data_IF_577406579615
#
_entry.id   IF_577406579615
#
_cell.length_a   1.000
_cell.length_b   1.000
_cell.length_c   1.000
_cell.angle_alpha   90.00
_cell.angle_beta   90.00
_cell.angle_gamma   90.00
#
_symmetry.space_group_name_H-M   'P 1'
#
loop_
_entity.id
_entity.type
_entity.pdbx_description
1 polymer ?
#
# COMPACT_ATOMS: atom_id res chain seq x y z
N UNK A 1 -9.10 6.51 -5.73
CA UNK A 1 -10.30 5.86 -4.37
C UNK A 1 -11.04 5.01 -4.80
N UNK A 2 -11.35 3.95 -4.26
CA UNK A 2 -12.26 2.90 -4.60
C UNK A 2 -14.05 3.60 -3.94
N UNK A 3 -14.51 3.63 -4.88
CA UNK A 3 -16.24 4.15 -4.02
C UNK A 3 -17.26 3.79 -4.42
N UNK A 4 -18.69 3.61 -4.15
CA UNK A 4 -20.16 3.16 -4.42
C UNK A 4 -19.38 1.74 -4.60
N UNK A 5 -20.48 0.72 -5.46
CA UNK A 5 -20.93 -0.16 -5.50
C UNK A 5 -19.96 -1.16 -5.41
N UNK A 6 -18.37 -0.70 -6.13
CA UNK A 6 -17.38 -1.45 -6.00
C UNK A 6 -16.55 -1.89 -4.19
N UNK A 7 -17.00 -0.72 -3.69
CA UNK A 7 -16.81 -1.17 -2.41
C UNK A 7 -17.22 -2.16 -1.44
N UNK A 8 -17.10 -3.33 -1.59
CA UNK A 8 -18.03 -4.26 -0.90
C UNK A 8 -17.27 -5.11 0.28
N UNK A 9 -17.74 -5.75 0.99
CA UNK A 9 -17.49 -6.54 1.93
C UNK A 9 -16.31 -7.61 1.46
N UNK A 10 -14.75 -7.93 1.87
CA UNK A 10 -14.01 -8.63 1.71
C UNK A 10 -12.41 -8.49 1.84
N UNK A 11 -11.79 -9.10 1.20
CA UNK A 11 -10.06 -9.15 1.29
C UNK A 11 -9.66 -8.34 0.17
N UNK A 12 -9.03 -7.14 0.06
CA UNK A 12 -8.26 -6.67 -0.91
C UNK A 12 -6.81 -6.81 -0.98
N UNK A 13 -6.27 -6.15 -1.71
CA UNK A 13 -4.33 -6.10 -2.07
C UNK A 13 -4.56 -4.49 -2.61
N UNK A 14 -3.54 -4.18 -2.46
CA UNK A 14 -2.88 -2.76 -2.81
C UNK A 14 -1.52 -3.33 -2.93
N UNK A 15 -0.85 -2.76 -4.09
CA UNK A 15 0.33 -2.93 -4.77
C UNK A 15 1.06 -1.61 -5.06
N UNK A 16 2.21 -1.22 -4.47
CA UNK A 16 2.79 -0.02 -4.17
C UNK A 16 4.64 -0.68 -5.16
N UNK A 17 4.78 -0.13 -6.25
CA UNK A 17 5.79 -0.81 -6.83
C UNK A 17 7.20 0.41 -6.31
N UNK A 18 7.74 0.15 -4.85
CA UNK A 18 8.54 0.96 -4.37
C UNK A 18 10.27 0.82 -5.12
N UNK A 19 10.29 -0.07 -5.91
CA UNK A 19 11.80 -0.42 -6.34
C UNK A 19 11.59 0.66 -7.64
N UNK A 20 10.84 0.73 -8.94
CA UNK A 20 10.66 1.57 -9.47
C UNK A 20 10.22 3.30 -9.31
N UNK A 21 9.57 3.38 -7.84
CA UNK A 21 9.67 4.60 -7.43
C UNK A 21 10.89 5.25 -6.93
N UNK A 22 11.60 4.63 -6.23
CA UNK A 22 12.89 5.10 -5.61
C UNK A 22 14.39 4.92 -6.58
N UNK A 23 14.05 4.36 -7.51
CA UNK A 23 15.17 4.22 -8.60
C UNK A 23 15.83 6.01 -8.86
N UNK A 24 14.80 6.58 -9.34
CA UNK A 24 14.87 7.84 -9.69
C UNK A 24 15.59 8.94 -8.32
N UNK A 25 15.37 8.59 -6.99
CA UNK A 25 15.02 8.95 -5.92
C UNK A 25 16.24 9.39 -5.49
N UNK A 26 16.69 7.81 -4.72
CA UNK A 26 17.65 7.57 -3.96
C UNK A 26 19.04 6.53 -4.83
N UNK A 27 19.79 6.63 -4.21
CA UNK A 27 21.35 5.52 -4.17
C UNK A 27 20.61 4.25 -3.65
N UNK A 28 19.32 3.48 -4.64
CA UNK A 28 18.70 2.22 -4.51
C UNK A 28 20.13 0.97 -5.17
N UNK A 29 20.69 -0.06 -4.41
CA UNK A 29 20.89 -1.17 -5.52
C UNK A 29 20.29 -1.45 -7.10
N UNK A 30 21.08 -2.29 -7.26
CA UNK A 30 20.11 -2.82 -8.80
C UNK A 30 19.41 -3.85 -8.51
N UNK A 31 19.07 -4.36 -7.43
CA UNK A 31 18.23 -5.56 -6.60
C UNK A 31 17.77 -4.77 -5.45
N UNK A 32 16.51 -3.72 -5.39
CA UNK A 32 15.99 -3.04 -3.85
C UNK A 32 15.93 -3.66 -2.93
N UNK A 33 15.92 -3.59 -1.38
CA UNK A 33 15.46 -4.02 -0.58
C UNK A 33 14.00 -4.72 -0.51
N UNK A 34 13.24 -3.32 -0.94
CA UNK A 34 11.54 -3.18 -1.20
C UNK A 34 11.81 -3.22 -2.64
N UNK A 35 10.85 -3.89 -3.25
CA UNK A 35 10.90 -3.54 -4.76
C UNK A 35 9.60 -3.58 -5.07
N UNK A 36 8.56 -4.58 -4.52
CA UNK A 36 6.87 -4.40 -4.08
C UNK A 36 6.34 -4.50 -2.39
N UNK A 37 5.79 -4.08 -2.58
CA UNK A 37 5.03 -3.62 -1.08
C UNK A 37 3.44 -3.81 -1.32
N UNK A 38 2.95 -5.50 -0.61
CA UNK A 38 2.17 -5.74 -0.99
C UNK A 38 1.27 -5.31 0.40
N UNK A 39 0.60 -4.65 0.77
CA UNK A 39 -0.78 -4.85 1.74
C UNK A 39 -2.19 -5.05 1.74
N UNK A 40 -2.43 -6.42 1.77
CA UNK A 40 -3.56 -7.35 2.06
C UNK A 40 -4.05 -6.82 3.52
N UNK A 41 -5.89 -6.49 3.06
CA UNK A 41 -6.31 -5.40 4.11
C UNK A 41 -7.96 -6.09 4.10
N UNK A 42 -8.95 -6.28 5.08
CA UNK A 42 -10.09 -6.53 4.92
C UNK A 42 -11.25 -5.59 5.07
N UNK A 43 -11.92 -4.87 4.40
CA UNK A 43 -12.85 -4.53 4.52
C UNK A 43 -14.14 -4.85 5.14
N UNK A 44 -14.60 -5.01 6.40
CA UNK A 44 -15.64 -5.46 7.16
C UNK A 44 -17.10 -4.89 7.27
N UNK A 45 -17.01 -3.34 7.07
CA UNK A 45 -18.29 -2.35 7.15
C UNK A 45 -17.98 -1.57 5.69
N UNK A 46 -18.27 -1.74 4.47
CA UNK A 46 -18.84 -0.83 3.83
C UNK A 46 -19.15 0.41 3.63
N UNK A 47 -19.64 0.99 4.81
CA UNK A 47 -20.66 2.18 4.89
C UNK A 47 -19.14 2.88 5.85
N UNK A 48 -17.85 2.25 5.97
CA UNK A 48 -16.96 3.54 7.06
C UNK A 48 -16.21 3.62 5.72
N UNK A 49 -14.94 4.58 6.27
CA UNK A 49 -14.46 5.05 5.58
C UNK A 49 -13.03 4.47 5.43
N UNK A 50 -11.97 3.29 4.89
CA UNK A 50 -11.09 3.06 5.02
C UNK A 50 -9.78 4.02 4.45
N UNK A 51 -9.02 4.13 5.93
CA UNK A 51 -7.90 4.83 5.47
C UNK A 51 -6.54 3.90 5.37
N UNK A 52 -6.16 3.53 4.32
CA UNK A 52 -4.78 2.32 4.64
C UNK A 52 -3.41 3.30 3.85
N UNK A 53 -2.84 4.16 4.96
CA UNK A 53 -1.62 4.78 4.19
C UNK A 53 -0.12 4.07 4.43
N UNK A 54 0.58 4.69 3.62
CA UNK A 54 1.69 3.67 3.95
C UNK A 54 2.62 4.59 4.22
N UNK A 55 3.82 4.41 4.70
CA UNK A 55 5.22 5.05 4.95
C UNK A 55 6.35 4.33 4.54
N UNK A 56 6.98 5.06 3.50
CA UNK A 56 8.20 3.86 3.40
C UNK A 56 9.40 4.50 3.16
N UNK A 57 10.47 3.93 3.13
CA UNK A 57 11.55 4.26 2.75
C UNK A 57 11.94 3.11 1.53
N UNK A 58 13.44 3.21 0.84
CA UNK A 58 13.97 1.80 0.28
C UNK A 58 14.37 0.94 1.12
N UNK A 59 14.40 1.11 2.71
CA UNK A 59 14.63 0.45 3.61
C UNK A 59 13.66 -0.58 4.67
N UNK A 60 12.49 0.16 4.75
CA UNK A 60 11.44 -0.26 5.48
C UNK A 60 10.15 0.78 4.84
N UNK A 61 9.02 -0.11 5.61
CA UNK A 61 7.81 0.50 5.77
C UNK A 61 6.62 0.11 6.60
N UNK A 62 6.02 1.28 6.64
CA UNK A 62 4.99 0.96 8.01
C UNK A 62 3.32 1.16 7.28
N UNK A 63 2.73 0.52 7.41
CA UNK A 63 1.10 0.57 7.27
C UNK A 63 -0.14 0.41 8.59
N UNK A 64 -0.88 1.03 8.97
CA UNK A 64 -2.01 0.55 9.91
C UNK A 64 -3.21 1.03 9.03
N UNK A 65 -4.56 0.73 9.61
CA UNK A 65 -6.19 1.49 9.72
C UNK A 65 -5.89 2.29 9.94
N UNK A 66 -5.50 3.86 9.35
CA UNK A 66 -6.33 5.29 9.92
C UNK A 66 -7.79 5.39 10.17
N UNK A 67 -8.05 6.67 10.72
CA UNK A 67 -9.48 7.00 11.18
C UNK A 67 -9.83 7.58 10.11
#
# INVERSE_FOLDING_TARGET
MVEGENFIKGKYELVFYIGEYFKNISEVKDVPFLDDVVVRFGISNPSEHYHVPLLVSPWSYSTYRGS
#
